data_IF_240950354701
#
_entry.id   IF_240950354701
#
_cell.length_a   1.000
_cell.length_b   1.000
_cell.length_c   1.000
_cell.angle_alpha   90.00
_cell.angle_beta   90.00
_cell.angle_gamma   90.00
#
_symmetry.space_group_name_H-M   'P 1'
#
loop_
_entity.id
_entity.type
_entity.pdbx_description
1 polymer ?
#
# COMPACT_ATOMS: atom_id res chain seq x y z
N UNK A 1 1.68 10.52 7.55
CA UNK A 1 0.84 10.07 6.21
C UNK A 1 0.35 8.99 6.71
N UNK A 2 1.41 8.15 6.67
CA UNK A 2 0.80 6.67 7.29
C UNK A 2 -0.14 6.58 8.51
N UNK A 3 -0.37 7.53 9.30
CA UNK A 3 -1.57 7.36 10.07
C UNK A 3 -2.91 7.90 9.50
N UNK A 4 -2.88 8.65 8.51
CA UNK A 4 -3.95 9.41 7.84
C UNK A 4 -4.56 8.02 7.45
N UNK A 5 -3.76 7.37 6.17
CA UNK A 5 -4.56 6.19 5.55
C UNK A 5 -4.40 5.17 6.41
N UNK A 6 -4.15 4.85 7.47
CA UNK A 6 -5.36 3.64 8.86
C UNK A 6 -6.89 4.40 9.37
N UNK A 7 -6.27 5.72 9.19
CA UNK A 7 -7.81 6.54 9.61
C UNK A 7 -9.13 6.38 8.50
N UNK A 8 -8.42 6.40 7.47
CA UNK A 8 -9.33 5.93 6.28
C UNK A 8 -9.68 4.75 6.16
N UNK A 9 -8.91 3.56 6.16
CA UNK A 9 -9.71 2.29 6.46
C UNK A 9 -10.38 1.70 7.19
N UNK A 10 -10.84 2.96 8.41
CA UNK A 10 -11.87 2.43 9.06
C UNK A 10 -13.29 3.19 9.17
N UNK A 11 -13.45 3.65 8.02
CA UNK A 11 -14.59 4.79 7.27
C UNK A 11 -15.22 4.19 5.81
N UNK A 12 -14.51 2.82 5.89
CA UNK A 12 -15.20 2.22 4.38
C UNK A 12 -14.80 3.07 2.78
N UNK A 13 -13.92 4.01 3.47
CA UNK A 13 -13.19 5.01 2.39
C UNK A 13 -11.81 4.34 1.58
N UNK A 14 -11.89 2.73 1.02
CA UNK A 14 -10.97 2.04 0.50
C UNK A 14 -9.79 2.74 -0.32
N UNK A 15 -11.51 2.98 -1.35
CA UNK A 15 -10.61 3.95 -2.44
C UNK A 15 -9.69 4.95 -2.77
N UNK A 16 -9.96 5.87 -1.36
CA UNK A 16 -9.02 7.10 -1.09
C UNK A 16 -7.67 6.67 -0.19
N UNK A 17 -7.77 5.32 0.66
CA UNK A 17 -6.87 4.89 1.24
C UNK A 17 -5.91 4.48 0.06
N UNK A 18 -6.67 3.98 -0.78
CA UNK A 18 -5.56 3.03 -2.01
C UNK A 18 -4.69 4.18 -2.99
N UNK A 19 -5.23 5.10 -3.45
CA UNK A 19 -4.82 6.28 -3.73
C UNK A 19 -4.21 7.23 -3.10
N UNK A 20 -4.05 7.18 -2.15
CA UNK A 20 -3.00 7.91 -1.17
C UNK A 20 -1.85 6.69 -0.83
N UNK A 21 -2.30 5.71 -0.84
CA UNK A 21 -0.99 4.64 -0.51
C UNK A 21 -0.49 4.51 -2.18
N UNK A 22 -0.66 4.11 -2.86
CA UNK A 22 -0.29 4.61 -4.58
C UNK A 22 1.25 5.56 -4.77
N UNK A 23 0.30 7.09 -4.30
CA UNK A 23 1.17 7.86 -4.21
C UNK A 23 2.05 8.08 -3.15
N UNK A 24 2.12 7.42 -2.28
CA UNK A 24 3.08 7.37 -1.16
C UNK A 24 4.25 6.64 -1.67
N UNK A 25 4.00 5.04 -2.42
CA UNK A 25 4.72 4.52 -2.61
C UNK A 25 5.48 4.66 -3.84
N UNK A 26 4.91 5.74 -5.06
CA UNK A 26 6.04 6.48 -6.38
C UNK A 26 6.93 7.28 -5.85
N UNK A 27 6.30 8.19 -4.64
CA UNK A 27 7.13 9.16 -3.98
C UNK A 27 8.50 8.39 -3.03
N UNK A 28 7.65 7.47 -1.77
CA UNK A 28 9.13 6.74 -1.49
C UNK A 28 9.87 6.03 -2.33
N UNK A 29 9.60 5.60 -3.46
CA UNK A 29 10.38 4.76 -4.45
C UNK A 29 11.69 5.77 -5.29
N UNK A 30 10.76 6.67 -5.30
CA UNK A 30 11.66 7.62 -6.27
C UNK A 30 12.70 8.53 -4.82
N UNK A 31 12.47 8.69 -4.04
CA UNK A 31 13.27 9.23 -2.83
C UNK A 31 14.40 8.23 -1.73
N UNK A 32 13.46 6.91 -1.87
CA UNK A 32 14.35 6.00 -0.57
C UNK A 32 14.66 4.63 -1.89
N UNK A 33 14.50 4.22 -2.57
CA UNK A 33 14.05 3.08 -3.77
C UNK A 33 13.16 2.05 -3.05
N UNK A 34 12.89 1.13 -3.76
CA UNK A 34 11.96 0.42 -4.04
C UNK A 34 12.24 -0.79 -3.08
N UNK A 35 13.27 -0.94 -2.74
CA UNK A 35 13.53 -2.07 -1.29
C UNK A 35 13.82 -1.83 -0.05
N UNK A 36 13.49 0.28 0.12
CA UNK A 36 13.52 0.33 1.59
C UNK A 36 12.60 0.05 2.51
N UNK A 37 13.02 -0.17 3.64
CA UNK A 37 12.02 -0.40 4.60
C UNK A 37 10.47 0.39 4.71
N UNK A 38 10.61 1.49 4.52
CA UNK A 38 9.33 2.31 4.14
C UNK A 38 8.17 2.11 3.29
N UNK A 39 8.96 1.84 2.13
CA UNK A 39 8.65 1.64 0.29
C UNK A 39 7.82 0.17 0.74
N UNK A 40 8.27 -1.00 1.08
CA UNK A 40 7.57 -2.30 1.44
C UNK A 40 6.59 -2.13 2.33
N UNK A 41 6.75 -1.35 3.60
CA UNK A 41 5.62 -1.33 4.79
C UNK A 41 4.60 -0.60 3.88
N UNK A 42 4.74 0.27 2.73
CA UNK A 42 3.33 1.26 2.56
C UNK A 42 3.19 -0.01 1.37
N UNK A 43 4.05 -0.45 0.15
CA UNK A 43 3.10 -2.17 -0.50
C UNK A 43 1.92 -2.97 -0.06
N UNK A 44 2.67 -3.51 1.19
CA UNK A 44 2.31 -4.20 2.18
C UNK A 44 0.95 -3.44 2.77
N UNK A 45 0.68 -2.34 3.09
CA UNK A 45 -0.42 -1.92 3.62
C UNK A 45 -1.23 -1.30 2.75
N UNK A 46 -1.02 -1.18 1.40
CA UNK A 46 -2.07 -1.38 -0.28
C UNK A 46 -2.54 -2.58 -0.50
N UNK A 47 -1.34 -3.84 -0.04
CA UNK A 47 -2.09 -4.93 -0.39
C UNK A 47 -2.83 -5.24 0.94
N UNK A 48 -3.61 -5.04 2.12
CA UNK A 48 -4.04 -4.79 2.80
C UNK A 48 -5.32 -4.59 2.60
N UNK A 49 -5.49 -2.87 2.18
CA UNK A 49 -6.44 -2.17 0.98
C UNK A 49 -6.77 -3.11 0.19
N UNK A 50 -6.53 -3.41 -0.62
CA UNK A 50 -6.94 -4.51 -1.66
C UNK A 50 -7.47 -5.96 -1.30
N UNK A 51 -7.22 -6.64 -0.30
CA UNK A 51 -7.55 -7.61 0.33
C UNK A 51 -9.43 -6.97 1.28
N UNK A 52 -9.33 -5.78 1.52
CA UNK A 52 -10.80 -5.03 1.99
C UNK A 52 -11.53 -4.78 1.35
N UNK A 53 -11.27 -4.41 -0.16
CA UNK A 53 -12.03 -3.94 -0.95
C UNK A 53 -12.38 -5.50 -1.83
N UNK A 54 -12.27 -6.72 -1.74
CA UNK A 54 -12.02 -7.97 -1.72
C UNK A 54 -11.54 -8.18 -3.28
N UNK A 55 -10.12 -7.61 -3.83
CA UNK A 55 -9.45 -7.20 -5.11
C UNK A 55 -7.94 -8.04 -4.28
N UNK A 56 -8.37 -9.75 -4.66
CA UNK A 56 -7.57 -10.60 -3.74
C UNK A 56 -6.18 -10.62 -4.69
N UNK A 57 -6.86 -10.62 -6.32
CA UNK A 57 -5.53 -10.97 -6.96
C UNK A 57 -3.93 -9.63 -6.78
N UNK A 58 -5.00 -8.65 -6.62
CA UNK A 58 -3.88 -7.31 -6.95
C UNK A 58 -3.27 -7.46 -5.43
N UNK A 59 -3.83 -7.26 -4.13
CA UNK A 59 -3.24 -7.90 -2.83
C UNK A 59 -2.10 -9.08 -3.14
N UNK A 60 -1.96 -10.15 -3.93
CA UNK A 60 -1.66 -11.07 -4.01
C UNK A 60 -0.22 -10.87 -4.49
N UNK A 61 -0.39 -10.43 -5.74
CA UNK A 61 0.54 -9.77 -7.04
C UNK A 61 1.57 -8.96 -5.52
N UNK A 62 0.91 -7.55 -5.21
CA UNK A 62 1.22 -7.07 -4.35
C UNK A 62 2.26 -7.55 -3.26
N UNK A 63 1.96 -8.59 -2.72
CA UNK A 63 3.08 -9.04 -1.97
C UNK A 63 4.07 -10.45 -2.07
N UNK A 64 3.37 -10.47 -3.38
CA UNK A 64 4.71 -11.67 -3.69
C UNK A 64 5.93 -10.93 -4.19
N UNK A 65 5.51 -9.26 -4.86
CA UNK A 65 6.74 -8.11 -5.39
C UNK A 65 7.35 -8.43 -3.94
N UNK A 66 6.49 -7.94 -3.14
CA UNK A 66 7.61 -7.24 -1.19
C UNK A 66 7.99 -8.47 -1.11
N UNK A 67 7.68 -10.34 -1.65
CA UNK A 67 8.74 -11.05 -1.09
C UNK A 67 9.62 -11.43 -1.82
N UNK A 68 9.79 -10.66 -3.27
CA UNK A 68 11.08 -10.97 -4.28
C UNK A 68 11.85 -10.05 -4.11
N UNK A 69 11.52 -9.29 -2.94
CA UNK A 69 12.45 -8.56 -2.94
C UNK A 69 13.70 -8.52 -1.28
#
# INVERSE_FOLDING_TARGET
MANLASDYQNQVRWTEAEELEVKVIETSKAALGEEHEFTLTCMTNLAFTYRNQRRWEEAEQLDVKVMEI
#
